data_IF_218313866740
#
_entry.id   IF_218313866740
#
_cell.length_a   1.000
_cell.length_b   1.000
_cell.length_c   1.000
_cell.angle_alpha   90.00
_cell.angle_beta   90.00
_cell.angle_gamma   90.00
#
_symmetry.space_group_name_H-M   'P 1'
#
loop_
_entity.id
_entity.type
_entity.pdbx_description
1 polymer ?
#
# COMPACT_ATOMS: atom_id res chain seq x y z
N UNK A 1 -7.67 5.01 2.27
CA UNK A 1 -6.81 6.03 3.02
C UNK A 1 -5.94 5.90 2.40
N UNK A 2 -4.67 7.29 2.32
CA UNK A 2 -3.69 7.13 1.77
C UNK A 2 -2.59 8.25 3.03
N UNK A 3 -1.47 7.17 3.35
CA UNK A 3 -0.11 7.24 4.14
C UNK A 3 0.92 7.50 3.91
N UNK A 4 1.57 8.40 3.76
CA UNK A 4 2.85 9.11 3.18
C UNK A 4 3.51 8.48 4.33
N UNK A 5 5.16 8.03 4.22
CA UNK A 5 6.12 8.23 5.00
C UNK A 5 8.07 7.94 4.02
N UNK A 6 8.85 9.07 4.13
CA UNK A 6 10.07 8.88 3.49
C UNK A 6 10.62 7.88 4.21
N UNK A 7 10.39 7.14 5.40
CA UNK A 7 10.87 6.09 5.85
C UNK A 7 9.89 4.31 5.05
N UNK A 8 10.78 3.86 4.98
CA UNK A 8 10.88 2.42 4.04
C UNK A 8 10.04 1.82 5.65
N UNK A 9 10.82 1.84 6.63
CA UNK A 9 10.91 1.01 7.70
C UNK A 9 9.89 1.49 8.23
N UNK A 10 9.56 2.59 8.10
CA UNK A 10 7.70 3.22 9.15
C UNK A 10 7.00 2.13 8.15
N UNK A 11 6.95 1.98 6.95
CA UNK A 11 5.98 1.52 5.98
C UNK A 11 6.15 0.12 6.39
N UNK A 12 7.30 -0.70 6.61
CA UNK A 12 7.15 -2.09 6.99
C UNK A 12 6.34 -2.43 9.11
N UNK A 13 6.69 -1.05 9.47
CA UNK A 13 5.76 -1.77 11.26
C UNK A 13 4.62 -1.37 10.59
N UNK A 14 4.15 -0.69 9.76
CA UNK A 14 2.20 0.00 9.35
C UNK A 14 2.25 -1.78 8.34
N UNK A 15 2.36 -2.37 8.03
CA UNK A 15 2.83 -3.23 6.76
C UNK A 15 1.98 -4.46 8.04
N UNK A 16 2.72 -4.45 8.87
CA UNK A 16 2.43 -5.91 10.00
C UNK A 16 1.53 -5.64 11.15
N UNK A 17 1.28 -3.96 11.66
CA UNK A 17 0.36 -3.78 12.11
C UNK A 17 -1.31 -3.65 11.22
N UNK A 18 -1.36 -3.75 9.55
CA UNK A 18 -2.08 -3.87 9.08
C UNK A 18 -2.52 -5.17 9.00
N UNK A 19 -1.88 -6.25 8.74
CA UNK A 19 -1.34 -7.26 8.79
C UNK A 19 -2.23 -7.91 10.17
N UNK A 20 -1.92 -7.91 10.96
CA UNK A 20 -1.90 -8.43 12.53
C UNK A 20 -3.88 -7.41 12.41
N UNK A 21 -4.31 -6.71 12.31
CA UNK A 21 -5.42 -6.46 12.00
C UNK A 21 -6.34 -6.84 11.05
N UNK A 22 -5.66 -7.45 10.13
CA UNK A 22 -7.11 -8.28 8.69
C UNK A 22 -7.13 -7.08 7.68
N UNK A 23 -6.38 -5.86 7.67
CA UNK A 23 -7.11 -4.68 6.82
C UNK A 23 -5.73 -5.25 5.72
N UNK A 24 -6.54 -5.34 4.49
CA UNK A 24 -5.83 -5.08 3.55
C UNK A 24 -5.44 -4.02 3.04
N UNK A 25 -4.29 -4.02 2.30
CA UNK A 25 -3.21 -2.82 2.00
C UNK A 25 -2.47 -2.69 1.05
N UNK A 26 -2.23 -1.62 0.50
CA UNK A 26 -1.04 -1.91 -1.35
C UNK A 26 -0.14 -0.97 -0.34
N UNK A 27 1.23 -1.49 -1.12
CA UNK A 27 2.60 -0.35 -0.43
C UNK A 27 3.09 -0.24 -1.81
N UNK A 28 3.50 1.31 -2.29
CA UNK A 28 4.39 1.30 -3.48
C UNK A 28 5.76 1.83 -2.76
N UNK A 29 6.88 1.49 -2.96
CA UNK A 29 8.01 2.10 -2.59
C UNK A 29 8.91 2.02 -3.67
N UNK A 30 10.16 2.04 -3.72
CA UNK A 30 12.12 2.83 -4.55
C UNK A 30 12.28 1.02 -5.12
N UNK A 31 11.46 0.02 -4.24
CA UNK A 31 11.41 -1.51 -4.55
C UNK A 31 10.56 -2.06 -6.02
N UNK A 32 9.82 -1.31 -6.16
CA UNK A 32 8.44 -1.83 -6.71
C UNK A 32 8.86 -1.13 -8.53
N UNK A 33 9.00 -2.21 -8.87
CA UNK A 33 8.77 -1.83 -10.31
C UNK A 33 8.03 -0.67 -10.96
N UNK A 34 8.46 -0.66 -11.91
CA UNK A 34 7.71 0.40 -12.74
C UNK A 34 6.28 0.31 -13.19
N UNK A 35 6.11 -0.85 -13.64
CA UNK A 35 5.10 -1.50 -14.23
C UNK A 35 4.31 -1.96 -13.07
N UNK A 36 4.58 -2.34 -12.06
CA UNK A 36 3.69 -2.81 -10.87
C UNK A 36 3.25 -1.69 -10.46
N UNK A 37 3.62 -0.51 -10.08
CA UNK A 37 3.37 0.55 -9.77
C UNK A 37 2.04 0.74 -10.20
N UNK A 38 1.41 1.14 -12.22
CA UNK A 38 0.52 1.03 -12.50
C UNK A 38 -0.75 0.37 -11.71
N UNK A 39 -0.53 -1.24 -12.23
CA UNK A 39 -1.29 -1.91 -11.38
C UNK A 39 -1.44 -1.41 -10.25
N UNK A 40 -0.75 -1.43 -9.14
CA UNK A 40 -1.26 -0.99 -7.62
C UNK A 40 -2.06 0.35 -7.54
N UNK A 41 -1.92 1.08 -8.52
CA UNK A 41 -2.78 2.77 -8.53
C UNK A 41 -4.39 2.01 -9.02
N UNK A 42 -4.10 1.13 -10.15
CA UNK A 42 -5.55 0.77 -11.32
C UNK A 42 -6.27 -0.05 -9.60
N UNK A 43 -5.80 -0.89 -9.28
CA UNK A 43 -6.31 -1.53 -8.26
C UNK A 43 -7.21 -0.87 -7.23
N UNK A 44 -6.51 0.29 -6.40
CA UNK A 44 -6.62 0.69 -5.38
C UNK A 44 -7.65 1.82 -5.87
N UNK A 45 -7.68 1.99 -7.34
CA UNK A 45 -8.99 2.99 -7.82
C UNK A 45 -10.22 2.50 -7.92
N UNK A 46 -10.46 1.14 -8.20
CA UNK A 46 -10.96 0.11 -8.62
C UNK A 46 -12.72 0.26 -7.76
N UNK A 47 -13.76 0.48 -8.14
CA UNK A 47 -14.83 0.75 -7.47
C UNK A 47 -14.94 -0.41 -6.36
N UNK A 48 -14.64 -1.91 -6.69
CA UNK A 48 -14.99 -2.91 -5.52
C UNK A 48 -13.44 -3.06 -5.13
N UNK A 49 -12.30 -2.03 -5.18
CA UNK A 49 -10.62 -2.09 -4.70
C UNK A 49 -11.54 -2.96 -3.07
N UNK A 50 -10.74 -4.01 -2.21
CA UNK A 50 -10.90 -4.23 -0.70
C UNK A 50 -9.56 -3.80 -0.15
N UNK A 51 -8.66 -2.82 -0.94
CA UNK A 51 -7.80 -2.20 -0.10
C UNK A 51 -8.36 -1.12 0.84
N UNK A 52 -7.76 -1.14 1.90
CA UNK A 52 -8.63 -0.12 3.24
C UNK A 52 -7.33 1.37 2.97
N UNK A 53 -5.85 1.29 2.71
CA UNK A 53 -5.14 2.18 2.98
C UNK A 53 -4.26 1.50 1.82
N UNK A 54 -3.17 2.89 1.07
CA UNK A 54 -2.50 2.72 0.55
C UNK A 54 -1.01 3.15 1.19
N UNK A 55 0.18 2.61 1.27
CA UNK A 55 1.02 3.04 2.21
C UNK A 55 1.65 3.26 0.79
N UNK A 56 2.27 4.63 0.74
CA UNK A 56 3.64 5.40 0.23
C UNK A 56 5.01 6.24 0.52
#
# INVERSE_FOLDING_TARGET
>A
VLCFSTMTRLLDVMEEYLSWKGYKYLRLDGHTSGNERGVLIEEFNKADSTAFIFLL
#
